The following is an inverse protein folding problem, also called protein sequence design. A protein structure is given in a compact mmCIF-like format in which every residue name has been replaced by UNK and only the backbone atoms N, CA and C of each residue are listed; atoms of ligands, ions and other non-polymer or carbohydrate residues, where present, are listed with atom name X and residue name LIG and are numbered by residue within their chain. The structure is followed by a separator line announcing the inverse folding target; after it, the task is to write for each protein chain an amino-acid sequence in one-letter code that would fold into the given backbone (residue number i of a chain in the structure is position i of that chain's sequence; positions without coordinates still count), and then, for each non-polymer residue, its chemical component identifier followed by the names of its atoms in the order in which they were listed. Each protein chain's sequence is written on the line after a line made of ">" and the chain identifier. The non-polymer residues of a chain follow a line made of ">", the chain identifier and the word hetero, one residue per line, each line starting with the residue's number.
data_IF_943410146387
#
_entry.id   IF_943410146387
#
_cell.length_a   1.000
_cell.length_b   1.000
_cell.length_c   1.000
_cell.angle_alpha   90.00
_cell.angle_beta   90.00
_cell.angle_gamma   90.00
#
_symmetry.space_group_name_H-M   'P 1'
#
loop_
_entity.id
_entity.type
_entity.pdbx_description
1 polymer ?
#
# COMPACT_ATOMS: atom_id res chain seq x y z
N UNK A 1 26.58 -19.80 -6.93
CA UNK A 1 27.46 -18.89 -7.93
C UNK A 1 26.88 -18.29 -8.49
N UNK A 2 26.52 -17.13 -7.98
CA UNK A 2 26.02 -15.18 -8.39
C UNK A 2 26.69 -14.66 -9.22
N UNK A 3 28.15 -14.57 -9.59
CA UNK A 3 28.89 -14.19 -10.13
C UNK A 3 29.06 -14.09 -11.69
N UNK A 4 28.53 -15.75 -11.93
CA UNK A 4 28.75 -15.83 -13.38
C UNK A 4 27.88 -15.23 -14.43
N UNK A 5 26.52 -15.94 -13.56
CA UNK A 5 25.12 -14.70 -14.90
C UNK A 5 25.57 -13.15 -14.73
N UNK A 6 26.30 -12.74 -13.22
CA UNK A 6 26.49 -11.15 -13.79
C UNK A 6 27.11 -10.71 -14.82
N UNK A 7 28.34 -11.79 -14.63
CA UNK A 7 28.97 -11.54 -16.27
C UNK A 7 28.72 -11.82 -17.71
N UNK A 8 27.57 -11.91 -17.33
CA UNK A 8 26.85 -12.63 -18.98
C UNK A 8 25.82 -11.23 -18.70
N UNK A 9 25.06 -10.52 -17.77
CA UNK A 9 24.58 -9.62 -17.78
C UNK A 9 24.73 -8.38 -18.73
N UNK A 10 24.06 -8.24 -19.12
CA UNK A 10 24.46 -7.75 -20.27
C UNK A 10 22.98 -5.88 -20.25
N UNK A 11 23.55 -5.21 -19.42
CA UNK A 11 23.38 -4.09 -19.05
C UNK A 11 22.61 -2.67 -20.07
N UNK A 12 23.30 -2.89 -20.91
CA UNK A 12 23.21 -2.08 -22.45
C UNK A 12 22.22 -2.58 -23.50
N UNK A 13 22.21 -3.76 -22.97
CA UNK A 13 20.74 -4.52 -23.77
C UNK A 13 19.05 -4.73 -22.94
N UNK A 14 19.57 -3.59 -21.86
CA UNK A 14 18.25 -3.83 -21.43
C UNK A 14 17.39 -2.12 -22.11
N UNK A 15 16.05 -2.27 -22.38
CA UNK A 15 15.21 -1.61 -22.16
C UNK A 15 14.84 -0.70 -21.47
N UNK A 16 14.73 1.06 -21.41
CA UNK A 16 14.70 1.68 -20.20
C UNK A 16 13.65 1.34 -19.05
N UNK A 17 12.65 0.70 -19.82
CA UNK A 17 11.41 0.12 -18.90
C UNK A 17 12.12 -0.98 -17.79
N UNK A 18 12.75 -2.01 -18.67
CA UNK A 18 13.16 -3.03 -17.96
C UNK A 18 14.41 -2.85 -16.82
N UNK A 19 15.08 -1.95 -17.27
CA UNK A 19 16.27 -1.16 -15.95
C UNK A 19 15.09 -0.49 -14.93
N UNK A 20 13.59 0.28 -15.42
CA UNK A 20 13.35 1.00 -14.79
C UNK A 20 12.32 -0.17 -13.75
N UNK A 21 12.00 -1.67 -14.10
CA UNK A 21 11.75 -2.59 -13.45
C UNK A 21 12.59 -2.88 -12.65
N UNK A 22 13.78 -3.31 -12.93
CA UNK A 22 14.65 -3.81 -11.69
C UNK A 22 14.87 -3.06 -10.75
N UNK A 23 15.10 -1.75 -10.85
CA UNK A 23 15.20 -0.66 -9.70
C UNK A 23 13.97 -0.85 -9.14
N UNK A 24 12.65 -1.00 -9.73
CA UNK A 24 11.98 -1.16 -8.78
C UNK A 24 11.50 -2.50 -7.61
N UNK A 25 11.77 -3.29 -8.21
CA UNK A 25 11.81 -4.52 -7.78
C UNK A 25 13.14 -4.65 -6.45
N UNK A 26 14.01 -4.42 -7.01
CA UNK A 26 15.25 -4.30 -5.89
C UNK A 26 15.03 -2.92 -4.69
N UNK A 27 14.21 -2.40 -4.88
CA UNK A 27 13.25 -1.42 -3.76
C UNK A 27 12.99 -2.32 -2.62
N UNK A 28 12.05 -3.63 -3.41
CA UNK A 28 11.03 -4.77 -2.60
C UNK A 28 12.33 -5.38 -1.58
N UNK A 29 12.24 -4.33 -0.09
CA UNK A 29 13.22 -4.74 0.87
C UNK A 29 13.10 -5.98 1.92
N UNK A 30 11.04 -5.93 2.00
CA UNK A 30 11.58 -6.34 3.08
C UNK A 30 10.58 -7.83 2.64
N UNK A 31 11.02 -8.52 4.32
CA UNK A 31 10.58 -10.17 4.15
C UNK A 31 9.45 -10.62 3.63
N UNK A 32 8.12 -9.74 3.81
CA UNK A 32 7.06 -9.62 3.53
C UNK A 32 7.03 -9.65 1.50
N UNK A 33 7.93 -9.19 1.38
CA UNK A 33 7.75 -8.77 -0.01
C UNK A 33 8.39 -9.84 -1.10
N UNK A 34 9.01 -10.60 -0.32
CA UNK A 34 9.72 -11.87 -0.83
C UNK A 34 8.78 -12.48 -2.23
N UNK A 35 7.77 -12.61 -1.52
CA UNK A 35 6.66 -13.33 -2.76
C UNK A 35 6.46 -12.60 -3.75
N UNK A 36 6.45 -11.19 -3.94
CA UNK A 36 5.68 -10.18 -4.34
C UNK A 36 7.30 -9.90 -5.38
N UNK A 37 8.21 -10.21 -5.06
CA UNK A 37 9.70 -9.92 -5.30
C UNK A 37 9.72 -10.80 -6.82
N UNK A 38 9.68 -12.25 -5.93
CA UNK A 38 10.07 -13.47 -6.86
C UNK A 38 9.20 -13.04 -8.40
N UNK A 39 7.55 -13.21 -7.96
CA UNK A 39 6.34 -13.25 -9.06
C UNK A 39 7.12 -11.95 -10.12
N UNK A 40 7.66 -10.70 -9.38
CA UNK A 40 7.48 -9.76 -10.74
C UNK A 40 9.02 -10.05 -11.33
N UNK A 41 10.16 -10.91 -10.38
CA UNK A 41 11.41 -11.58 -11.26
C UNK A 41 11.04 -12.40 -12.54
N UNK A 42 10.19 -13.30 -12.00
CA UNK A 42 9.40 -14.44 -13.15
C UNK A 42 8.96 -13.60 -14.29
N UNK A 43 7.95 -12.69 -14.52
CA UNK A 43 7.36 -11.74 -15.17
C UNK A 43 8.32 -11.26 -16.26
N UNK A 44 9.23 -10.03 -15.63
CA UNK A 44 10.52 -10.24 -16.00
C UNK A 44 11.60 -10.70 -17.17
N UNK A 45 11.69 -11.87 -16.52
CA UNK A 45 12.25 -13.01 -16.98
C UNK A 45 11.36 -13.11 -18.19
N UNK A 46 9.86 -13.56 -18.11
CA UNK A 46 9.33 -14.24 -19.41
C UNK A 46 8.72 -13.12 -20.51
N UNK A 47 8.55 -12.00 -19.95
CA UNK A 47 8.19 -10.72 -20.43
C UNK A 47 9.32 -10.00 -20.88
N UNK A 48 9.55 -10.04 -22.37
CA UNK A 48 11.71 -8.97 -22.23
C UNK A 48 10.41 -7.50 -22.38
N UNK A 49 9.45 -7.28 -22.94
CA UNK A 49 9.51 -6.12 -22.62
C UNK A 49 8.26 -5.31 -22.03
N UNK A 50 8.46 -6.10 -20.53
CA UNK A 50 7.57 -5.71 -19.27
C UNK A 50 7.67 -3.83 -18.75
N UNK A 51 6.40 -3.58 -18.71
CA UNK A 51 6.98 -1.95 -18.13
C UNK A 51 6.43 -2.24 -16.61
N UNK A 52 7.22 -0.76 -16.33
CA UNK A 52 6.61 -0.93 -14.76
C UNK A 52 5.33 -0.61 -14.49
N UNK A 53 4.63 -0.52 -15.44
CA UNK A 53 2.97 -0.53 -14.96
C UNK A 53 2.60 -2.01 -14.73
N UNK A 54 2.84 -2.73 -15.53
CA UNK A 54 2.41 -4.16 -15.56
C UNK A 54 3.04 -4.46 -14.41
N UNK A 55 4.59 -4.62 -13.68
CA UNK A 55 4.36 -4.61 -12.54
C UNK A 55 3.54 -3.73 -11.18
N UNK A 56 3.66 -2.99 -11.38
CA UNK A 56 2.22 -2.26 -10.77
C UNK A 56 1.39 -3.01 -10.62
N UNK A 57 0.45 -3.16 -11.31
CA UNK A 57 -0.36 -3.93 -11.40
C UNK A 57 -0.60 -5.56 -11.12
N UNK A 58 0.81 -6.08 -11.14
CA UNK A 58 0.89 -7.49 -10.92
C UNK A 58 1.22 -7.11 -9.42
N UNK A 59 2.12 -6.43 -8.55
CA UNK A 59 2.02 -6.31 -7.21
C UNK A 59 0.42 -6.00 -6.59
N UNK A 60 -0.59 -5.08 -7.37
CA UNK A 60 -2.05 -4.83 -6.59
C UNK A 60 -2.43 -6.30 -6.90
N UNK A 61 -2.17 -7.20 -7.82
CA UNK A 61 -2.83 -8.45 -8.08
C UNK A 61 -2.66 -9.30 -6.96
N UNK A 62 -0.96 -9.50 -6.86
CA UNK A 62 -0.48 -10.26 -5.69
C UNK A 62 -0.90 -10.08 -4.72
N UNK A 63 -1.41 -8.73 -4.09
CA UNK A 63 -1.86 -8.32 -3.26
C UNK A 63 -3.23 -8.48 -2.38
N UNK A 64 -4.25 -8.26 -3.60
CA UNK A 64 -5.84 -8.92 -3.37
C UNK A 64 -5.84 -10.06 -3.68
N UNK A 65 -4.92 -11.25 -4.18
CA UNK A 65 -5.07 -12.54 -4.21
C UNK A 65 -4.41 -12.91 -3.20
N UNK A 66 -3.41 -12.50 -2.01
CA UNK A 66 -3.13 -12.63 -0.75
C UNK A 66 -4.35 -12.38 0.48
N UNK A 67 -4.72 -11.42 0.47
CA UNK A 67 -6.00 -10.63 1.22
C UNK A 67 -7.19 -11.51 0.61
N UNK A 68 -7.51 -12.34 -0.30
CA UNK A 68 -8.44 -13.34 -0.90
C UNK A 68 -8.37 -14.55 0.31
N UNK A 69 -7.30 -14.91 -0.02
CA UNK A 69 -6.46 -15.98 0.45
C UNK A 69 -6.66 -16.18 1.78
N UNK A 70 -6.23 -14.83 2.36
CA UNK A 70 -6.90 -15.09 3.55
C UNK A 70 -7.84 -14.89 4.27
N UNK A 71 -8.76 -14.62 3.57
CA UNK A 71 -10.50 -14.75 3.70
C UNK A 71 -10.94 -16.10 3.62
N UNK A 72 -10.38 -16.61 2.77
CA UNK A 72 -11.28 -17.56 2.43
C UNK A 72 -10.20 -19.36 3.43
N UNK A 73 -9.41 -19.07 4.01
CA UNK A 73 -8.39 -19.96 5.01
C UNK A 73 -8.92 -19.77 6.17
N UNK A 74 -9.84 -18.95 6.44
CA UNK A 74 -10.00 -18.33 8.12
C UNK A 74 -9.13 -17.43 8.41
N UNK A 75 -8.90 -16.69 8.99
CA UNK A 75 -8.35 -16.05 10.11
C UNK A 75 -8.34 -17.24 10.71
N UNK A 76 -7.54 -18.06 11.33
CA UNK A 76 -7.02 -18.78 11.93
C UNK A 76 -7.68 -18.11 13.57
N UNK A 77 -8.78 -18.90 14.33
CA UNK A 77 -9.25 -18.65 15.77
C UNK A 77 -7.79 -18.15 16.33
N UNK A 78 -7.94 -17.01 17.16
CA UNK A 78 -6.90 -16.84 18.43
C UNK A 78 -7.42 -17.98 19.06
N UNK A 79 -6.88 -19.17 19.62
CA UNK A 79 -6.83 -20.07 20.49
C UNK A 79 -7.52 -19.22 21.97
N UNK A 80 -9.29 -19.65 21.77
CA UNK A 80 -9.99 -19.48 22.74
C UNK A 80 -11.42 -19.36 22.04
N UNK A 81 -12.28 -20.45 21.61
CA UNK A 81 -13.63 -21.39 21.98
C UNK A 81 -13.76 -22.01 20.97
N UNK A 82 -14.18 -23.34 20.83
CA UNK A 82 -15.09 -23.92 20.09
C UNK A 82 -16.73 -23.78 20.34
N UNK A 83 -17.04 -22.88 19.15
CA UNK A 83 -18.24 -22.93 19.10
C UNK A 83 -18.70 -23.13 17.37
N UNK A 84 -18.60 -24.64 17.01
CA UNK A 84 -18.99 -25.28 16.28
C UNK A 84 -20.86 -25.40 16.29
N UNK A 85 -20.84 -24.30 15.40
CA UNK A 85 -22.62 -24.41 15.19
C UNK A 85 -22.85 -25.63 14.71
N UNK A 86 -23.39 -26.72 15.48
CA UNK A 86 -23.95 -27.95 14.70
C UNK A 86 -25.35 -27.83 14.37
N UNK A 87 -25.89 -27.70 12.97
CA UNK A 87 -27.17 -27.75 12.79
C UNK A 87 -27.92 -29.03 13.70
N UNK A 88 -28.71 -29.08 15.09
CA UNK A 88 -29.64 -29.18 14.98
C UNK A 88 -30.93 -29.30 14.47
N UNK A 89 -31.44 -30.30 13.66
CA UNK A 89 -32.83 -29.90 12.94
C UNK A 89 -33.66 -30.10 14.31
N UNK A 90 -34.19 -29.07 14.43
CA UNK A 90 -35.90 -29.16 15.36
C UNK A 90 -36.75 -28.02 14.36
N UNK A 91 -37.43 -28.74 14.28
CA UNK A 91 -39.25 -27.79 13.56
C UNK A 91 -39.56 -26.68 14.61
N UNK A 92 -39.63 -25.32 14.24
CA UNK A 92 -40.08 -24.46 15.40
C UNK A 92 -40.13 -22.97 14.81
N UNK A 93 -41.77 -22.68 14.97
CA UNK A 93 -42.00 -21.56 13.65
C UNK A 93 -41.70 -19.87 13.95
N UNK A 94 -41.16 -19.48 12.53
CA UNK A 94 -40.76 -18.01 12.82
C UNK A 94 -41.49 -17.28 12.82
N UNK A 95 -41.14 -16.67 13.81
CA UNK A 95 -41.14 -15.14 14.28
C UNK A 95 -40.97 -13.73 13.42
N UNK A 96 -41.74 -13.19 12.25
CA UNK A 96 -41.06 -12.19 11.89
C UNK A 96 -40.24 -11.35 12.14
N UNK A 97 -39.20 -10.39 11.91
CA UNK A 97 -38.79 -8.92 11.86
C UNK A 97 -39.79 -7.94 11.15
N UNK A 98 -39.98 -6.60 11.87
CA UNK A 98 -40.61 -5.81 10.90
C UNK A 98 -39.87 -5.00 9.96
N UNK A 99 -40.30 -4.81 8.85
CA UNK A 99 -39.18 -4.26 7.45
C UNK A 99 -38.57 -3.13 8.10
N UNK A 100 -37.52 -2.91 7.64
CA UNK A 100 -36.98 -1.57 7.49
C UNK A 100 -37.14 -0.93 6.25
N UNK A 101 -37.77 0.44 6.39
CA UNK A 101 -38.11 1.25 4.92
C UNK A 101 -37.06 1.96 4.73
N UNK A 102 -36.71 1.20 3.02
CA UNK A 102 -35.61 1.90 2.32
C UNK A 102 -36.28 3.91 1.87
N UNK A 103 -35.49 4.47 1.98
CA UNK A 103 -35.37 5.94 1.21
C UNK A 103 -34.16 5.87 0.80
N UNK A 104 -34.98 6.30 -0.71
CA UNK A 104 -34.22 6.30 -2.15
C UNK A 104 -33.65 7.78 -2.10
N UNK A 105 -32.23 7.60 -3.28
CA UNK A 105 -32.08 8.93 -4.00
C UNK A 105 -30.75 9.56 -3.64
N UNK A 106 -29.93 10.27 -4.12
CA UNK A 106 -29.46 9.58 -5.95
C UNK A 106 -28.50 10.76 -6.19
N UNK A 107 -27.57 10.39 -6.75
CA UNK A 107 -26.32 10.52 -7.60
C UNK A 107 -25.78 12.53 -7.86
N UNK A 108 -24.66 12.58 -7.65
CA UNK A 108 -23.95 13.10 -9.10
C UNK A 108 -22.90 14.18 -8.54
N UNK A 109 -21.98 14.48 -9.34
CA UNK A 109 -21.28 15.54 -9.85
C UNK A 109 -19.95 16.13 -9.45
N UNK A 110 -18.61 15.86 -10.46
CA UNK A 110 -18.32 16.52 -10.92
C UNK A 110 -16.93 17.58 -10.20
N UNK A 111 -15.97 18.23 -10.44
CA UNK A 111 -15.89 19.51 -10.06
C UNK A 111 -14.53 19.59 -9.40
N UNK A 112 -13.29 20.27 -10.63
CA UNK A 112 -11.92 20.68 -10.51
C UNK A 112 -11.84 21.73 -10.47
N UNK A 113 -10.96 22.71 -10.16
CA UNK A 113 -10.06 23.75 -9.59
C UNK A 113 -10.96 24.87 -8.44
N UNK A 114 -9.64 25.47 -7.96
CA UNK A 114 -9.40 26.89 -8.06
C UNK A 114 -9.26 27.12 -6.47
N UNK A 115 -8.43 28.43 -6.56
CA UNK A 115 -8.42 29.10 -4.87
C UNK A 115 -8.93 30.21 -4.81
N UNK A 116 -9.11 30.39 -3.16
CA UNK A 116 -9.15 31.73 -3.19
C UNK A 116 -8.68 32.07 -1.53
N UNK A 117 -8.05 33.05 -1.58
CA UNK A 117 -7.53 33.66 0.20
C UNK A 117 -9.49 34.55 0.79
N UNK A 118 -9.51 34.50 1.70
CA UNK A 118 -9.98 35.46 2.27
C UNK A 118 -9.32 36.28 3.45
N UNK A 119 -9.20 37.57 3.74
CA UNK A 119 -8.64 38.20 4.97
C UNK A 119 -10.02 38.90 5.46
N UNK A 120 -9.97 38.57 6.49
CA UNK A 120 -10.39 39.56 7.54
C UNK A 120 -9.80 39.70 9.39
N UNK A 121 -9.02 40.61 9.47
CA UNK A 121 -9.79 41.37 10.71
C UNK A 121 -9.95 40.60 12.05
N UNK A 122 -8.77 40.66 12.71
CA UNK A 122 -9.38 41.23 14.17
C UNK A 122 -8.95 40.56 15.24
N UNK A 123 -7.87 40.86 16.47
CA UNK A 123 -8.44 40.92 17.77
C UNK A 123 -7.63 39.46 18.38
N UNK A 124 -6.72 39.43 19.21
CA UNK A 124 -5.72 39.22 20.20
C UNK A 124 -6.19 38.00 20.98
N UNK A 125 -5.30 37.22 20.40
CA UNK A 125 -4.83 35.87 21.99
C UNK A 125 -4.06 35.61 21.18
N UNK A 126 -1.90 35.67 22.17
CA UNK A 126 -1.13 35.08 21.34
C UNK A 126 -1.06 34.04 22.08
N UNK A 127 -1.42 32.97 21.34
CA UNK A 127 -1.02 31.39 21.55
C UNK A 127 0.14 31.11 20.19
N UNK A 128 1.20 31.68 20.29
CA UNK A 128 2.89 30.83 19.40
C UNK A 128 2.14 29.60 18.26
N UNK A 129 2.03 30.15 17.15
CA UNK A 129 1.49 29.11 16.55
C UNK A 129 2.30 27.84 16.69
N UNK A 130 1.76 27.29 16.71
CA UNK A 130 2.96 25.08 16.85
C UNK A 130 3.25 25.29 15.33
N UNK A 131 4.91 25.04 15.87
CA UNK A 131 5.81 25.39 15.07
C UNK A 131 5.22 24.16 14.31
N UNK A 132 5.86 24.66 12.73
CA UNK A 132 4.95 23.64 11.72
C UNK A 132 5.77 22.22 11.92
N UNK A 133 5.31 21.36 12.08
CA UNK A 133 5.50 19.81 12.57
C UNK A 133 5.53 18.92 11.13
N UNK A 134 6.52 18.38 10.31
CA UNK A 134 6.28 17.82 8.95
C UNK A 134 5.02 17.16 8.97
N UNK A 135 3.91 16.60 8.13
CA UNK A 135 3.00 15.74 8.22
C UNK A 135 3.17 14.76 7.78
N UNK A 136 5.02 13.94 7.37
CA UNK A 136 5.37 12.47 7.51
C UNK A 136 6.78 12.85 8.05
N UNK A 137 7.28 11.37 8.71
CA UNK A 137 8.61 11.46 9.26
C UNK A 137 9.83 11.34 8.15
N UNK A 138 11.06 11.95 8.33
CA UNK A 138 12.16 12.26 7.88
C UNK A 138 12.05 10.69 7.17
N UNK A 139 12.16 11.63 5.81
CA UNK A 139 12.34 9.94 4.59
C UNK A 139 14.43 9.44 4.88
N UNK A 140 15.28 10.58 5.65
CA UNK A 140 16.17 10.09 5.85
C UNK A 140 16.66 9.23 6.86
N UNK A 141 15.84 9.62 7.81
CA UNK A 141 16.18 8.97 8.93
C UNK A 141 14.61 8.36 9.93
N UNK A 142 13.91 8.24 9.37
CA UNK A 142 12.49 8.23 10.18
C UNK A 142 12.10 9.41 11.28
N UNK A 143 12.68 10.13 11.60
CA UNK A 143 12.51 11.04 12.78
C UNK A 143 11.43 12.47 12.39
N UNK A 144 11.01 12.90 13.58
CA UNK A 144 9.65 13.98 13.02
C UNK A 144 10.71 15.13 13.12
N UNK A 145 11.34 15.72 11.90
CA UNK A 145 11.48 16.88 11.30
C UNK A 145 11.53 16.77 9.90
N UNK A 146 11.72 18.54 9.43
CA UNK A 146 11.74 18.66 7.71
C UNK A 146 13.33 18.04 7.67
N UNK A 147 13.34 17.00 6.32
CA UNK A 147 14.62 16.92 5.88
C UNK A 147 15.70 17.78 5.83
N UNK A 148 15.38 18.89 5.49
CA UNK A 148 16.68 19.99 5.78
C UNK A 148 17.17 20.18 6.99
N UNK A 149 16.71 20.36 8.11
CA UNK A 149 17.06 20.04 9.34
C UNK A 149 17.38 18.75 9.91
N UNK A 150 17.72 17.83 8.75
CA UNK A 150 18.19 15.98 9.45
C UNK A 150 19.51 15.97 9.28
N UNK A 151 20.20 15.48 10.73
CA UNK A 151 21.16 15.22 11.24
C UNK A 151 22.34 14.16 10.00
N UNK A 152 21.69 13.38 9.83
CA UNK A 152 21.53 12.04 9.05
C UNK A 152 21.96 12.91 7.20
N UNK A 153 21.85 14.00 7.13
CA UNK A 153 22.20 14.68 5.40
C UNK A 153 23.61 14.78 5.66
N UNK A 154 24.48 14.94 6.69
CA UNK A 154 26.05 14.55 6.36
C UNK A 154 26.76 13.54 6.89
N UNK A 155 25.76 12.37 7.12
CA UNK A 155 26.34 10.90 7.76
C UNK A 155 27.29 10.26 6.25
N UNK A 156 28.46 9.77 6.33
CA UNK A 156 29.14 9.32 5.32
C UNK A 156 29.72 7.91 6.27
N UNK A 157 28.86 7.13 5.40
CA UNK A 157 29.07 5.46 5.38
C UNK A 157 30.12 5.81 5.83
N UNK A 158 31.21 4.60 6.49
CA UNK A 158 32.46 4.38 6.61
C UNK A 158 33.30 3.33 6.24
#
# INVERSE_FOLDING_TARGET
>A
MVNRECDQFQLNALTEDQFKCLVFVSGLQSAIDSEIRLRLLNKMEAEPNVTIQALIEECRRITSLNQDATLVAGASPKESDPFINAVTGEDKPIKRRPSIKVTKRMQKGHGYLDGKVPATTGGTAIKDPPSPKPKTPCWLCGAMHFVRNCPFKLHKCR
#
